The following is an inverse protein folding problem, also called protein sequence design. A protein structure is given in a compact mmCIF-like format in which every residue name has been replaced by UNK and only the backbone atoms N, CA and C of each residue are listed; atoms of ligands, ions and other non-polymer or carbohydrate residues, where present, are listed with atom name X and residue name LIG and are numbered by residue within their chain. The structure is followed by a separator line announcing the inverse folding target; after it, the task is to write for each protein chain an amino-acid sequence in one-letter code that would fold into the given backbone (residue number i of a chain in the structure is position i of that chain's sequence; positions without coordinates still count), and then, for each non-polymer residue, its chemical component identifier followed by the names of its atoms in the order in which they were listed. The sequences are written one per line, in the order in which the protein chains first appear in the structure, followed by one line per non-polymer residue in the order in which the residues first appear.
data_IF_535078216389
#
_entry.id   IF_535078216389
#
_cell.length_a   1.000
_cell.length_b   1.000
_cell.length_c   1.000
_cell.angle_alpha   90.00
_cell.angle_beta   90.00
_cell.angle_gamma   90.00
#
_symmetry.space_group_name_H-M   'P 1'
#
loop_
_entity.id
_entity.type
_entity.pdbx_description
1 polymer ?
#
# COMPACT_ATOMS: atom_id res chain seq x y z
N UNK A 1 -22.88 -27.63 28.42
CA UNK A 1 -23.39 -27.34 26.83
C UNK A 1 -23.40 -26.48 26.04
N UNK A 2 -23.00 -24.79 27.29
CA UNK A 2 -23.60 -23.90 26.80
C UNK A 2 -21.67 -23.13 25.90
N UNK A 3 -21.34 -23.83 26.03
CA UNK A 3 -19.63 -24.14 24.89
C UNK A 3 -19.61 -24.10 23.81
N UNK A 4 -20.41 -25.03 23.72
CA UNK A 4 -20.61 -26.45 22.30
C UNK A 4 -21.17 -24.97 21.30
N UNK A 5 -22.42 -24.32 21.88
CA UNK A 5 -23.14 -23.57 21.05
C UNK A 5 -22.06 -22.40 20.63
N UNK A 6 -21.71 -21.95 21.74
CA UNK A 6 -20.89 -20.54 21.35
C UNK A 6 -19.56 -20.73 20.36
N UNK A 7 -19.00 -21.82 20.34
CA UNK A 7 -17.94 -22.16 19.46
C UNK A 7 -18.49 -22.54 18.34
N UNK A 8 -20.11 -23.09 17.41
CA UNK A 8 -20.46 -23.43 16.92
C UNK A 8 -20.67 -21.70 16.06
N UNK A 9 -21.11 -20.67 17.18
CA UNK A 9 -21.69 -19.93 16.63
C UNK A 9 -20.29 -18.51 16.04
N UNK A 10 -19.09 -19.01 16.96
CA UNK A 10 -18.28 -18.36 16.35
C UNK A 10 -17.36 -19.35 15.25
N UNK A 11 -17.63 -20.30 14.95
CA UNK A 11 -17.20 -20.78 13.77
C UNK A 11 -17.58 -20.94 12.62
N UNK A 12 -19.18 -20.49 12.53
CA UNK A 12 -20.11 -19.99 12.00
C UNK A 12 -19.85 -18.42 11.24
N UNK A 13 -19.34 -17.57 12.23
CA UNK A 13 -19.14 -16.41 11.84
C UNK A 13 -17.82 -15.91 10.96
N UNK A 14 -16.79 -16.94 11.77
CA UNK A 14 -15.60 -16.72 11.02
C UNK A 14 -15.34 -17.46 9.55
N UNK A 15 -16.48 -18.90 9.75
CA UNK A 15 -16.74 -18.99 8.06
C UNK A 15 -17.45 -18.02 7.10
N UNK A 16 -18.49 -17.33 8.01
CA UNK A 16 -18.49 -16.60 7.30
C UNK A 16 -17.78 -15.05 6.63
N UNK A 17 -17.23 -14.44 7.28
CA UNK A 17 -16.36 -14.00 7.60
C UNK A 17 -15.14 -14.14 6.26
N UNK A 18 -14.56 -15.30 6.07
CA UNK A 18 -13.82 -16.06 4.75
C UNK A 18 -14.47 -15.66 3.98
N UNK A 19 -15.87 -16.39 3.64
CA UNK A 19 -16.69 -16.60 2.79
C UNK A 19 -17.02 -14.94 2.11
N UNK A 20 -17.11 -13.89 2.99
CA UNK A 20 -17.54 -12.73 2.58
C UNK A 20 -15.80 -11.94 2.03
N UNK A 21 -14.79 -12.89 1.95
CA UNK A 21 -13.50 -11.85 1.23
C UNK A 21 -12.74 -11.14 2.29
N UNK A 22 -12.68 -10.91 3.66
CA UNK A 22 -12.48 -9.67 4.08
C UNK A 22 -10.91 -10.38 4.60
N UNK A 23 -10.69 -12.03 4.28
CA UNK A 23 -9.19 -12.00 3.92
C UNK A 23 -8.29 -11.55 2.80
N UNK A 24 -9.01 -11.06 1.79
CA UNK A 24 -8.31 -10.48 0.13
C UNK A 24 -7.64 -9.43 1.08
N UNK A 25 -6.14 -9.30 1.25
CA UNK A 25 -5.55 -8.14 0.98
C UNK A 25 -5.79 -7.57 -0.45
N UNK A 26 -5.61 -6.38 -0.96
CA UNK A 26 -5.79 -5.85 -2.01
C UNK A 26 -4.83 -6.52 -2.27
N UNK A 27 -4.89 -6.94 -3.95
CA UNK A 27 -3.23 -7.18 -4.79
C UNK A 27 -3.17 -5.73 -5.31
N UNK A 28 -2.43 -4.92 -4.83
CA UNK A 28 -1.82 -3.88 -5.90
C UNK A 28 -1.65 -4.51 -7.35
N UNK A 29 -2.04 -3.88 -8.80
CA UNK A 29 -1.44 -4.56 -9.78
C UNK A 29 -1.04 -2.88 -10.40
N UNK A 30 0.15 -2.93 -11.62
CA UNK A 30 0.74 -1.77 -12.24
C UNK A 30 -0.51 -0.70 -12.61
N UNK A 31 -1.17 -1.07 -13.40
CA UNK A 31 -2.88 -0.55 -13.75
C UNK A 31 -3.27 0.40 -13.05
N UNK A 32 -3.44 -0.81 -11.75
CA UNK A 32 -4.81 -0.45 -10.62
C UNK A 32 -3.47 0.42 -9.51
N UNK A 33 -2.39 0.85 -9.43
CA UNK A 33 -2.12 1.53 -9.20
C UNK A 33 -1.50 2.62 -9.66
N UNK A 34 -1.50 3.35 -11.09
CA UNK A 34 -1.83 4.38 -11.95
C UNK A 34 -3.33 4.55 -11.71
N UNK A 35 -3.83 3.81 -11.84
CA UNK A 35 -5.65 4.12 -11.80
C UNK A 35 -5.78 4.42 -10.43
N UNK A 36 -5.70 4.25 -9.35
CA UNK A 36 -5.87 4.57 -8.16
C UNK A 36 -4.94 6.17 -7.69
N UNK A 37 -3.34 5.93 -8.10
CA UNK A 37 -2.72 7.79 -7.86
C UNK A 37 -3.72 8.40 -8.76
N UNK A 38 -4.12 8.49 -10.14
CA UNK A 38 -4.47 9.52 -10.89
C UNK A 38 -6.09 9.72 -9.70
N UNK A 39 -6.68 8.76 -9.38
CA UNK A 39 -8.21 9.40 -9.30
C UNK A 39 -7.89 9.84 -7.95
N UNK A 40 -7.37 9.71 -7.20
CA UNK A 40 -6.98 9.80 -5.48
C UNK A 40 -5.97 11.30 -5.37
N UNK A 41 -5.27 11.75 -6.06
CA UNK A 41 -4.39 12.60 -6.21
C UNK A 41 -4.26 13.43 -7.63
N UNK A 42 -5.47 14.67 -7.21
CA UNK A 42 -5.51 15.99 -7.98
C UNK A 42 -4.30 16.45 -8.85
N UNK A 43 -4.65 16.03 -10.15
CA UNK A 43 -3.57 16.30 -11.12
C UNK A 43 -2.26 15.63 -11.77
N UNK A 44 -2.37 14.52 -10.31
CA UNK A 44 -0.83 13.33 -10.83
C UNK A 44 -1.37 12.63 -12.29
N UNK A 45 -0.06 12.23 -12.38
CA UNK A 45 0.04 11.81 -13.53
C UNK A 45 1.46 10.99 -13.63
N UNK A 46 1.19 9.89 -13.28
CA UNK A 46 2.23 8.49 -13.23
C UNK A 46 2.97 8.24 -14.53
N UNK A 47 4.53 8.72 -14.35
CA UNK A 47 5.69 8.16 -15.18
C UNK A 47 6.13 7.02 -14.87
N UNK A 48 6.51 6.49 -13.93
CA UNK A 48 6.99 5.28 -12.99
C UNK A 48 6.28 4.91 -12.29
N UNK A 49 6.31 3.48 -12.03
CA UNK A 49 5.52 2.76 -11.03
C UNK A 49 6.28 1.73 -10.99
N UNK A 50 6.76 1.74 -9.11
CA UNK A 50 7.44 0.70 -8.74
C UNK A 50 6.58 0.21 -7.43
N UNK A 51 5.84 -1.42 -7.95
CA UNK A 51 5.10 -2.09 -7.38
C UNK A 51 6.29 -2.96 -5.76
N UNK A 52 5.57 -3.13 -4.66
CA UNK A 52 5.72 -3.83 -4.26
C UNK A 52 5.88 -5.81 -4.75
N UNK A 53 7.21 -6.51 -3.97
CA UNK A 53 6.79 -7.79 -4.52
C UNK A 53 5.70 -8.82 -4.14
N UNK A 54 5.31 -8.52 -2.88
CA UNK A 54 4.08 -8.68 -2.34
C UNK A 54 2.87 -7.78 -2.89
N UNK A 55 2.60 -7.11 -3.50
CA UNK A 55 1.90 -6.55 -4.03
C UNK A 55 0.52 -5.71 -2.76
N UNK A 56 1.59 -5.55 -1.65
CA UNK A 56 1.35 -4.57 -0.66
C UNK A 56 1.13 -3.47 -0.64
N UNK A 57 1.79 -2.74 -1.92
CA UNK A 57 1.38 -1.05 -2.73
C UNK A 57 2.51 -0.84 -3.21
N UNK A 58 2.31 0.20 -4.09
CA UNK A 58 3.08 0.87 -4.88
C UNK A 58 3.55 2.25 -4.33
N UNK A 59 4.93 2.66 -4.75
CA UNK A 59 5.61 3.98 -5.15
C UNK A 59 5.49 4.24 -6.73
N UNK A 60 5.04 5.62 -6.99
CA UNK A 60 4.84 6.11 -8.20
C UNK A 60 5.55 7.35 -8.51
N UNK A 61 6.11 8.14 -9.16
CA UNK A 61 7.07 8.76 -9.91
C UNK A 61 5.96 9.73 -11.31
N UNK A 62 5.77 10.73 -10.62
CA UNK A 62 4.65 11.78 -11.14
C UNK A 62 5.67 12.31 -12.14
N UNK A 63 5.29 12.97 -13.75
CA UNK A 63 5.42 13.30 -14.59
C UNK A 63 6.22 14.75 -14.06
N UNK A 64 6.00 15.41 -13.38
CA UNK A 64 6.30 16.46 -12.41
C UNK A 64 7.09 16.41 -11.41
N UNK A 65 7.73 15.09 -11.15
CA UNK A 65 8.43 15.11 -9.99
C UNK A 65 8.19 14.82 -9.10
N UNK A 66 7.26 14.89 -8.78
CA UNK A 66 5.97 14.28 -7.01
C UNK A 66 6.23 13.13 -7.50
N UNK A 67 6.28 12.59 -6.31
CA UNK A 67 6.48 11.11 -5.46
C UNK A 67 5.19 10.79 -4.72
N UNK A 68 4.29 9.50 -5.71
CA UNK A 68 2.72 9.14 -5.32
C UNK A 68 3.38 8.16 -4.58
N UNK A 69 2.94 7.49 -3.44
CA UNK A 69 3.26 6.69 -2.41
C UNK A 69 1.56 5.93 -2.20
N UNK A 70 1.61 4.56 -2.67
CA UNK A 70 0.59 3.84 -2.49
C UNK A 70 0.65 2.96 -1.26
N UNK A 71 0.06 3.01 -0.26
CA UNK A 71 -0.34 1.79 0.71
C UNK A 71 -1.52 1.31 1.02
N UNK A 72 -1.66 -0.10 1.27
CA UNK A 72 -2.77 -0.62 2.14
C UNK A 72 -3.45 0.26 3.34
N UNK A 73 -4.88 0.71 3.50
CA UNK A 73 -4.99 0.92 4.56
C UNK A 73 -6.32 0.49 4.61
N UNK A 74 -6.74 -0.95 6.02
CA UNK A 74 -8.03 -2.10 5.83
C UNK A 74 -8.06 -2.71 4.32
N UNK A 75 -9.29 -2.27 3.73
CA UNK A 75 -9.82 -3.19 2.56
C UNK A 75 -10.22 -1.91 0.73
N UNK A 76 -8.32 -0.77 1.81
CA UNK A 76 -8.29 0.11 0.36
C UNK A 76 -7.14 0.62 0.32
N UNK A 77 -6.73 1.56 -0.52
CA UNK A 77 -5.63 1.93 -0.65
C UNK A 77 -5.45 3.52 -0.46
N UNK A 78 -4.57 4.09 0.07
CA UNK A 78 -4.48 5.21 0.35
C UNK A 78 -3.40 5.93 -0.15
N UNK A 79 -3.32 6.82 -1.31
CA UNK A 79 -2.45 7.46 -2.06
C UNK A 79 -2.35 9.09 -1.34
N UNK A 80 -1.07 8.79 -1.46
CA UNK A 80 -0.24 9.97 -0.74
C UNK A 80 1.13 10.68 -1.59
N UNK A 81 0.62 12.12 -1.91
CA UNK A 81 2.04 12.23 -2.55
C UNK A 81 3.28 13.03 -1.47
N UNK A 82 4.29 12.77 -1.66
CA UNK A 82 5.58 12.82 -1.18
C UNK A 82 6.74 13.09 -1.38
N UNK A 83 7.28 14.38 -0.45
CA UNK A 83 8.45 15.03 -1.93
C UNK A 83 9.63 13.57 -1.48
N UNK A 84 10.63 14.04 -2.78
CA UNK A 84 11.42 13.19 -2.53
C UNK A 84 12.62 13.04 -1.83
N UNK A 85 12.63 13.69 -0.73
CA UNK A 85 13.51 13.45 0.07
C UNK A 85 13.30 12.74 1.30
N UNK A 86 11.81 12.80 1.46
CA UNK A 86 11.45 12.19 2.33
C UNK A 86 11.42 10.81 1.71
N UNK A 87 11.94 9.98 0.75
CA UNK A 87 11.75 8.82 0.12
C UNK A 87 13.49 8.29 0.23
N UNK A 88 13.58 6.91 1.03
CA UNK A 88 14.70 6.67 1.24
C UNK A 88 14.88 5.10 1.38
N UNK A 89 16.16 4.64 0.55
CA UNK A 89 15.94 3.32 0.32
C UNK A 89 16.61 2.53 1.38
N UNK A 90 15.89 1.61 1.75
CA UNK A 90 16.13 0.53 3.32
C UNK A 90 16.49 -0.66 2.69
N UNK A 91 17.30 -1.51 3.49
CA UNK A 91 17.61 -3.17 3.30
C UNK A 91 16.75 -3.88 2.88
N UNK A 92 15.87 -4.21 1.79
CA UNK A 92 14.55 -4.60 1.96
C UNK A 92 13.74 -3.93 1.01
N UNK A 93 14.20 -2.72 0.43
CA UNK A 93 12.54 -1.97 -0.09
C UNK A 93 13.06 -0.60 0.36
N UNK A 94 11.93 0.60 -0.18
CA UNK A 94 11.97 2.01 0.43
C UNK A 94 11.11 2.37 1.86
N UNK A 95 11.78 3.26 2.21
CA UNK A 95 10.65 3.66 3.38
C UNK A 95 10.80 5.20 2.80
N UNK A 96 9.62 5.46 3.11
CA UNK A 96 8.58 7.17 2.71
C UNK A 96 8.44 7.25 4.45
N UNK A 97 8.96 8.91 4.96
CA UNK A 97 8.71 9.41 5.93
C UNK A 97 7.49 10.06 5.43
N UNK A 98 6.12 10.00 6.59
CA UNK A 98 4.71 11.32 5.94
C UNK A 98 4.67 12.04 7.55
N UNK A 99 4.77 13.12 6.85
CA UNK A 99 4.23 14.40 7.92
C UNK A 99 3.17 13.97 8.70
N UNK A 100 2.66 12.55 9.21
CA UNK A 100 1.58 12.58 9.61
C UNK A 100 1.84 12.04 11.00
N UNK A 101 0.98 12.18 12.32
CA UNK A 101 1.28 11.77 13.67
C UNK A 101 0.92 10.50 13.75
N UNK A 102 0.26 9.57 13.30
CA UNK A 102 -0.06 8.58 13.06
C UNK A 102 0.57 6.87 12.00
N UNK A 103 1.76 7.97 10.70
CA UNK A 103 2.31 7.29 10.18
C UNK A 103 4.06 8.08 9.95
N UNK A 104 4.12 7.98 10.81
CA UNK A 104 5.49 8.64 10.61
C UNK A 104 6.60 8.36 9.93
N UNK A 105 6.55 6.76 9.17
CA UNK A 105 7.38 6.33 8.27
C UNK A 105 6.43 5.04 7.74
N UNK A 106 6.48 5.00 6.57
CA UNK A 106 5.73 3.87 6.09
C UNK A 106 6.67 2.75 5.19
N UNK A 107 6.97 1.29 5.42
CA UNK A 107 7.79 0.75 4.45
C UNK A 107 7.15 -0.31 3.76
N UNK A 108 8.14 0.25 2.48
CA UNK A 108 6.94 -1.23 1.21
C UNK A 108 8.37 -1.95 1.00
N UNK A 109 8.07 -3.07 0.64
CA UNK A 109 9.35 -3.95 0.27
C UNK A 109 9.17 -3.91 -1.10
N UNK A 110 10.32 -4.14 -1.38
CA UNK A 110 10.85 -3.53 -3.00
C UNK A 110 11.74 -4.56 -3.49
N UNK A 111 11.46 -5.37 -4.30
CA UNK A 111 12.73 -6.32 -5.06
C UNK A 111 13.96 -5.51 -5.46
N UNK A 112 13.74 -4.46 -6.05
CA UNK A 112 14.98 -3.71 -6.82
C UNK A 112 14.20 -1.98 -6.42
N UNK A 113 15.94 -1.36 -6.29
CA UNK A 113 15.42 0.06 -6.13
C UNK A 113 14.99 0.58 -7.59
N UNK A 114 13.99 1.39 -7.32
CA UNK A 114 13.98 2.33 -8.60
C UNK A 114 14.89 3.42 -9.06
N UNK A 115 15.64 3.75 -10.03
CA UNK A 115 16.28 4.55 -10.82
C UNK A 115 16.29 5.72 -10.13
N UNK A 116 15.15 6.32 -9.70
CA UNK A 116 15.06 7.93 -9.35
C UNK A 116 14.61 7.84 -7.44
N UNK A 117 14.90 6.61 -6.67
CA UNK A 117 14.84 6.83 -5.71
C UNK A 117 16.76 6.96 -4.88
N UNK A 118 16.99 7.76 -4.65
CA UNK A 118 18.07 8.19 -3.86
C UNK A 118 18.16 6.60 -2.35
N UNK A 119 19.79 6.00 -3.08
CA UNK A 119 19.71 5.31 -1.82
C UNK A 119 20.49 6.42 -0.59
N UNK A 120 19.39 5.69 0.66
CA UNK A 120 19.88 6.80 1.88
C UNK A 120 21.30 6.14 2.74
#
# INVERSE_FOLDING_TARGET
MIYAASLAAILILTGLAWLLGFRTRPLLDEARARSEAESRLAGFRAADIALADDGSGALLRGFDGSIGLLLPLGDGWIARRVPASAVAWAAGGVTARLDEPMMRTAGLPLGAPPSWVRAA
#
